data_IF_781542813929
#
_entry.id   IF_781542813929
#
_cell.length_a   1.000
_cell.length_b   1.000
_cell.length_c   1.000
_cell.angle_alpha   90.00
_cell.angle_beta   90.00
_cell.angle_gamma   90.00
#
_symmetry.space_group_name_H-M   'P 1'
#
loop_
_entity.id
_entity.type
_entity.pdbx_description
1 polymer ?
#
# COMPACT_ATOMS: atom_id res chain seq x y z
N UNK A 1 43.82 19.43 -56.63
CA UNK A 1 43.86 18.57 -55.49
C UNK A 1 43.86 19.11 -54.07
N UNK A 2 42.64 19.38 -53.70
CA UNK A 2 41.78 19.92 -52.84
C UNK A 2 41.55 18.81 -51.71
N UNK A 3 42.71 19.26 -50.46
CA UNK A 3 42.37 17.78 -49.50
C UNK A 3 40.94 17.63 -48.75
N UNK A 4 40.33 16.56 -48.90
CA UNK A 4 39.38 16.41 -48.39
C UNK A 4 39.75 15.90 -46.61
N UNK A 5 38.47 17.01 -46.32
CA UNK A 5 38.58 17.13 -44.71
C UNK A 5 38.46 15.89 -44.12
N UNK A 6 39.04 15.26 -43.18
CA UNK A 6 39.27 13.61 -42.49
C UNK A 6 38.02 13.69 -41.45
N UNK A 7 36.49 13.17 -41.81
CA UNK A 7 35.48 13.28 -41.49
C UNK A 7 35.79 12.71 -39.65
N UNK A 8 35.15 13.29 -38.96
CA UNK A 8 35.05 12.57 -37.80
C UNK A 8 34.93 11.35 -37.34
N UNK A 9 35.72 10.81 -37.44
CA UNK A 9 35.62 9.27 -36.66
C UNK A 9 34.67 8.82 -35.34
N UNK A 10 33.67 8.51 -36.01
CA UNK A 10 32.15 8.88 -34.80
C UNK A 10 33.37 8.61 -33.31
N UNK A 11 32.53 8.42 -32.46
CA UNK A 11 33.03 7.83 -31.11
C UNK A 11 32.49 6.64 -30.95
N UNK A 12 31.31 6.19 -31.39
CA UNK A 12 30.42 5.21 -30.78
C UNK A 12 30.45 4.60 -32.58
N UNK A 13 30.56 3.38 -32.56
CA UNK A 13 30.35 2.67 -33.74
C UNK A 13 29.61 1.51 -33.43
N UNK A 14 28.46 1.51 -33.02
CA UNK A 14 26.90 0.59 -32.34
C UNK A 14 26.06 0.51 -33.77
N UNK A 15 25.88 -0.76 -33.74
CA UNK A 15 24.67 -1.33 -34.60
C UNK A 15 23.07 -0.76 -34.68
N UNK A 16 22.66 -0.38 -35.78
CA UNK A 16 21.57 0.28 -35.66
C UNK A 16 20.15 -0.33 -34.33
N UNK A 17 19.80 0.60 -33.58
CA UNK A 17 19.02 -0.08 -32.77
C UNK A 17 17.74 -1.10 -33.17
N UNK A 18 17.69 -2.13 -33.00
CA UNK A 18 16.63 -2.91 -33.40
C UNK A 18 15.61 -2.68 -33.14
N UNK A 19 14.62 -2.21 -34.33
CA UNK A 19 13.31 -1.77 -34.12
C UNK A 19 12.54 -3.03 -33.19
N UNK A 20 11.74 -2.20 -31.83
CA UNK A 20 11.16 -3.04 -30.99
C UNK A 20 9.49 -3.78 -31.49
N UNK A 21 10.63 -5.25 -32.24
CA UNK A 21 9.18 -6.00 -32.42
C UNK A 21 8.11 -6.26 -31.19
N UNK A 22 7.39 -5.42 -31.88
CA UNK A 22 6.12 -5.53 -30.59
C UNK A 22 5.93 -7.45 -30.13
N UNK A 23 6.12 -7.62 -29.07
CA UNK A 23 6.17 -8.73 -28.32
C UNK A 23 4.99 -8.80 -28.51
N UNK A 24 4.56 -10.12 -29.35
CA UNK A 24 3.37 -10.95 -29.56
C UNK A 24 3.05 -11.93 -28.44
N UNK A 25 3.04 -11.69 -27.20
CA UNK A 25 2.13 -12.82 -26.37
C UNK A 25 1.94 -13.63 -26.97
N UNK A 26 1.96 -14.49 -27.24
CA UNK A 26 0.91 -16.02 -27.47
C UNK A 26 0.57 -16.01 -26.18
N UNK A 27 -0.89 -15.89 -25.97
CA UNK A 27 -1.78 -16.02 -24.56
C UNK A 27 -2.58 -17.26 -25.01
N UNK A 28 -1.82 -18.37 -24.18
CA UNK A 28 -1.84 -19.82 -23.86
C UNK A 28 -3.15 -19.26 -22.70
N UNK A 29 -3.68 -19.03 -22.33
CA UNK A 29 -4.75 -18.89 -21.28
C UNK A 29 -6.41 -19.52 -21.64
N UNK A 30 -6.50 -19.38 -23.40
CA UNK A 30 -7.64 -20.02 -23.92
C UNK A 30 -7.10 -21.17 -24.74
N UNK A 31 -6.91 -21.95 -23.68
CA UNK A 31 -7.25 -23.78 -24.20
C UNK A 31 -8.79 -24.62 -24.25
N UNK A 32 -8.68 -25.18 -25.26
CA UNK A 32 -9.91 -25.74 -25.07
C UNK A 32 -9.94 -27.19 -24.19
N UNK A 33 -9.14 -27.48 -23.80
CA UNK A 33 -9.14 -28.76 -22.72
C UNK A 33 -8.97 -28.50 -21.14
N UNK A 34 -8.24 -26.88 -20.83
CA UNK A 34 -8.66 -26.26 -20.20
C UNK A 34 -9.71 -24.82 -19.81
N UNK A 35 -10.58 -24.88 -18.63
CA UNK A 35 -11.48 -24.35 -18.25
C UNK A 35 -10.66 -23.31 -17.21
N UNK A 36 -10.59 -21.71 -17.97
CA UNK A 36 -10.56 -20.58 -17.00
C UNK A 36 -10.81 -20.30 -16.19
N UNK A 37 -10.83 -20.50 -14.52
CA UNK A 37 -11.83 -19.77 -13.63
C UNK A 37 -11.37 -18.48 -12.91
N UNK A 38 -12.41 -17.43 -13.11
CA UNK A 38 -12.01 -16.08 -12.80
C UNK A 38 -12.23 -16.20 -11.34
N UNK A 39 -11.51 -16.52 -10.63
CA UNK A 39 -11.44 -16.30 -9.22
C UNK A 39 -11.68 -14.22 -8.88
N UNK A 40 -12.69 -14.52 -8.59
CA UNK A 40 -13.26 -13.29 -8.09
C UNK A 40 -12.84 -13.05 -6.21
N UNK A 41 -12.41 -12.64 -5.54
CA UNK A 41 -11.99 -12.63 -4.18
C UNK A 41 -13.06 -12.19 -3.47
N UNK A 42 -13.69 -10.55 -3.97
CA UNK A 42 -15.09 -10.02 -3.16
C UNK A 42 -15.89 -11.39 -2.93
N UNK A 43 -16.68 -11.62 -4.09
CA UNK A 43 -17.31 -12.92 -4.45
C UNK A 43 -17.26 -14.19 -3.41
N UNK A 44 -16.27 -14.07 -3.42
CA UNK A 44 -15.23 -16.02 -2.31
C UNK A 44 -15.84 -15.62 -0.98
N UNK A 45 -15.55 -14.23 -0.71
CA UNK A 45 -15.36 -13.78 0.74
C UNK A 45 -16.71 -13.42 0.82
N UNK A 46 -17.29 -12.99 0.63
CA UNK A 46 -19.61 -12.78 0.73
C UNK A 46 -19.57 -14.32 1.13
N UNK A 47 -19.59 -14.87 0.14
CA UNK A 47 -19.74 -16.46 0.35
C UNK A 47 -19.60 -17.40 1.28
N UNK A 48 -18.31 -17.14 1.99
CA UNK A 48 -17.62 -17.47 3.05
C UNK A 48 -17.83 -16.81 4.45
N UNK A 49 -18.42 -15.66 4.51
CA UNK A 49 -18.09 -14.72 5.31
C UNK A 49 -18.76 -14.50 6.74
N UNK A 50 -20.01 -15.97 6.67
CA UNK A 50 -20.64 -16.10 7.62
C UNK A 50 -20.54 -17.58 7.86
N UNK A 51 -19.05 -18.58 7.00
CA UNK A 51 -19.08 -19.92 7.79
C UNK A 51 -18.07 -20.22 8.78
N UNK A 52 -18.22 -20.35 9.60
CA UNK A 52 -16.68 -21.01 10.98
C UNK A 52 -16.75 -22.07 11.11
N UNK A 53 -15.44 -22.60 10.69
CA UNK A 53 -15.56 -23.98 11.11
C UNK A 53 -15.02 -24.40 12.34
N UNK A 54 -16.02 -25.49 12.92
CA UNK A 54 -15.61 -26.11 14.37
C UNK A 54 -14.03 -26.98 14.16
N UNK A 55 -13.25 -27.14 14.91
CA UNK A 55 -11.84 -28.15 15.16
C UNK A 55 -12.03 -28.96 16.31
N UNK A 56 -13.31 -28.57 17.05
CA UNK A 56 -13.49 -29.81 18.19
C UNK A 56 -13.61 -31.36 17.63
N UNK A 57 -14.10 -31.63 16.79
CA UNK A 57 -14.65 -33.24 16.05
C UNK A 57 -14.02 -33.44 15.07
N UNK A 58 -12.95 -32.40 15.24
CA UNK A 58 -11.96 -33.05 13.39
C UNK A 58 -10.55 -34.20 14.22
N UNK A 59 -11.07 -35.24 13.61
CA UNK A 59 -10.20 -36.16 13.74
C UNK A 59 -9.82 -37.02 12.52
N UNK A 60 -8.67 -36.93 12.19
CA UNK A 60 -8.07 -37.42 10.85
C UNK A 60 -7.13 -38.76 11.18
N UNK A 61 -7.14 -39.39 12.09
CA UNK A 61 -7.02 -40.82 12.34
C UNK A 61 -7.76 -41.92 11.44
N UNK A 62 -7.71 -42.57 10.66
CA UNK A 62 -7.94 -43.26 9.98
C UNK A 62 -8.25 -44.77 10.60
N UNK A 63 -8.90 -44.58 11.29
CA UNK A 63 -9.59 -46.53 12.07
C UNK A 63 -10.47 -46.80 11.27
N UNK A 64 -10.23 -47.67 10.97
CA UNK A 64 -11.27 -48.49 9.97
C UNK A 64 -12.53 -49.08 10.91
N UNK A 65 -12.72 -48.82 11.97
CA UNK A 65 -14.00 -48.89 12.65
C UNK A 65 -15.02 -48.63 12.51
N UNK A 66 -16.00 -48.09 13.25
CA UNK A 66 -17.08 -47.28 13.02
C UNK A 66 -17.43 -45.53 12.31
N UNK A 67 -18.15 -45.80 11.36
CA UNK A 67 -17.73 -44.18 10.57
C UNK A 67 -17.53 -43.03 11.89
N UNK A 68 -16.14 -42.71 11.74
CA UNK A 68 -16.31 -41.68 12.74
C UNK A 68 -16.17 -40.05 11.37
N UNK A 69 -16.92 -38.73 12.03
CA UNK A 69 -16.87 -37.41 11.11
C UNK A 69 -15.30 -37.56 11.19
N UNK A 70 -14.87 -37.80 10.16
CA UNK A 70 -13.30 -36.94 9.47
C UNK A 70 -13.56 -35.90 9.17
N UNK A 71 -12.80 -34.86 9.54
CA UNK A 71 -12.65 -33.60 8.93
C UNK A 71 -13.77 -32.55 9.69
N UNK A 72 -13.03 -31.36 9.43
CA UNK A 72 -13.54 -30.33 10.35
C UNK A 72 -15.23 -29.91 9.51
N UNK A 73 -16.22 -29.65 10.64
CA UNK A 73 -17.35 -29.38 10.69
C UNK A 73 -17.46 -27.53 10.73
N UNK A 74 -18.22 -27.19 9.27
CA UNK A 74 -19.21 -25.72 9.60
C UNK A 74 -20.01 -26.06 10.62
N UNK A 75 -19.63 -25.25 11.39
CA UNK A 75 -20.64 -24.91 12.55
C UNK A 75 -21.98 -24.14 11.76
N UNK A 76 -23.31 -25.26 11.81
CA UNK A 76 -25.02 -24.96 11.23
C UNK A 76 -24.93 -23.34 11.84
N UNK A 77 -24.96 -22.46 11.25
CA UNK A 77 -25.70 -20.86 11.84
C UNK A 77 -27.05 -21.26 12.75
N UNK A 78 -27.15 -20.58 13.91
CA UNK A 78 -27.93 -20.46 14.55
C UNK A 78 -29.40 -21.14 13.93
N UNK A 79 -29.51 -20.00 12.70
CA UNK A 79 -30.94 -20.46 12.22
C UNK A 79 -30.84 -21.55 10.61
N UNK A 80 -29.89 -22.69 10.57
CA UNK A 80 -29.36 -23.79 10.11
C UNK A 80 -30.80 -24.81 10.34
N UNK A 81 -31.43 -24.96 9.73
CA UNK A 81 -31.92 -26.35 8.99
C UNK A 81 -31.18 -27.74 8.63
N UNK A 82 -30.85 -28.32 9.46
CA UNK A 82 -29.93 -29.37 9.24
C UNK A 82 -30.66 -30.26 8.70
N UNK A 83 -30.17 -30.29 7.10
CA UNK A 83 -30.77 -31.48 6.36
C UNK A 83 -31.06 -32.83 6.33
N UNK A 84 -29.83 -33.10 7.67
CA UNK A 84 -29.58 -34.92 7.70
C UNK A 84 -30.18 -35.67 9.00
N UNK A 85 -31.28 -36.38 9.25
CA UNK A 85 -32.24 -36.92 9.87
C UNK A 85 -31.87 -37.50 10.91
N UNK A 86 -30.45 -37.75 11.41
CA UNK A 86 -29.30 -38.68 11.92
C UNK A 86 -29.82 -38.08 14.05
N UNK A 87 -29.63 -36.80 13.82
CA UNK A 87 -30.08 -36.34 14.79
C UNK A 87 -31.58 -36.01 15.58
N UNK A 88 -32.29 -35.79 16.25
CA UNK A 88 -33.54 -35.51 17.66
C UNK A 88 -33.13 -34.13 17.15
N UNK A 89 -33.98 -33.00 16.26
CA UNK A 89 -34.36 -32.04 16.19
C UNK A 89 -33.89 -30.82 17.93
N UNK A 90 -33.49 -30.02 17.92
CA UNK A 90 -33.43 -29.09 18.88
C UNK A 90 -35.05 -28.63 19.67
N UNK A 91 -34.85 -28.06 20.75
CA UNK A 91 -36.50 -26.88 20.63
C UNK A 91 -36.25 -26.32 20.26
N UNK A 92 -35.75 -25.56 19.92
CA UNK A 92 -35.26 -24.47 19.33
C UNK A 92 -35.75 -24.42 17.93
N UNK A 93 -34.69 -25.47 17.23
CA UNK A 93 -34.51 -25.64 15.76
C UNK A 93 -36.24 -25.75 15.37
N UNK A 94 -36.91 -26.97 16.27
CA UNK A 94 -38.52 -27.73 16.18
C UNK A 94 -39.38 -26.49 16.41
N UNK A 95 -39.19 -25.41 16.73
CA UNK A 95 -39.80 -24.20 17.16
C UNK A 95 -39.85 -23.11 16.03
N UNK A 96 -38.33 -23.00 15.12
CA UNK A 96 -38.51 -22.03 14.27
C UNK A 96 -39.26 -23.19 12.65
N UNK A 97 -38.97 -24.67 12.71
CA UNK A 97 -39.49 -25.40 11.93
C UNK A 97 -40.81 -24.97 11.69
N UNK A 98 -41.38 -25.26 13.13
CA UNK A 98 -42.96 -25.23 13.45
C UNK A 98 -43.74 -23.73 13.09
N UNK A 99 -42.33 -22.51 13.28
CA UNK A 99 -43.10 -21.16 13.22
C UNK A 99 -43.03 -20.86 11.44
N UNK A 100 -42.08 -21.29 10.86
CA UNK A 100 -42.24 -21.15 9.68
C UNK A 100 -43.18 -22.46 8.57
N UNK A 101 -43.66 -23.57 9.26
CA UNK A 101 -44.74 -24.03 8.79
C UNK A 101 -46.05 -23.59 9.27
N UNK A 102 -46.12 -22.48 10.76
CA UNK A 102 -47.25 -22.07 10.38
C UNK A 102 -47.80 -20.70 9.48
N UNK A 103 -46.56 -19.58 8.92
CA UNK A 103 -45.88 -18.94 8.44
C UNK A 103 -46.97 -19.21 7.04
N UNK A 104 -46.23 -20.61 6.58
CA UNK A 104 -46.20 -21.15 5.20
C UNK A 104 -48.25 -21.31 5.01
N UNK A 105 -48.53 -21.93 6.34
CA UNK A 105 -49.77 -22.37 6.27
C UNK A 105 -50.63 -21.21 6.73
N UNK A 106 -50.11 -19.96 7.15
CA UNK A 106 -51.13 -18.62 6.86
C UNK A 106 -51.03 -18.29 5.54
N UNK A 107 -50.21 -18.70 4.80
CA UNK A 107 -50.12 -17.79 3.45
C UNK A 107 -50.92 -19.21 2.67
N UNK A 108 -50.69 -20.42 2.62
CA UNK A 108 -51.98 -21.06 1.98
C UNK A 108 -53.18 -20.47 2.41
N UNK A 109 -53.43 -20.48 3.84
CA UNK A 109 -54.95 -20.45 3.93
C UNK A 109 -55.14 -18.65 3.27
N UNK A 110 -54.26 -18.01 3.48
CA UNK A 110 -54.58 -16.52 2.70
C UNK A 110 -55.19 -17.26 1.33
N UNK A 111 -54.33 -17.48 0.62
CA UNK A 111 -54.23 -17.88 -1.17
C UNK A 111 -55.89 -19.02 -0.75
N UNK A 112 -55.62 -19.77 -0.39
CA UNK A 112 -57.19 -20.29 -0.18
C UNK A 112 -58.14 -19.39 -0.35
N UNK A 113 -58.39 -18.12 1.15
CA UNK A 113 -59.27 -17.13 1.35
C UNK A 113 -59.39 -16.32 -0.07
N UNK A 114 -58.60 -15.85 -0.27
CA UNK A 114 -58.38 -15.28 -2.05
C UNK A 114 -58.94 -15.81 -2.98
N UNK A 115 -58.70 -17.74 -3.56
CA UNK A 115 -59.61 -18.20 -4.26
C UNK A 115 -61.03 -18.11 -3.71
N UNK A 116 -61.46 -18.25 -2.34
CA UNK A 116 -62.97 -18.04 -1.66
C UNK A 116 -63.57 -17.07 -1.95
N UNK A 117 -62.52 -15.40 -1.59
CA UNK A 117 -62.99 -14.51 -2.43
C UNK A 117 -63.55 -14.31 -3.31
N UNK A 118 -63.23 -14.83 -4.19
CA UNK A 118 -63.76 -14.73 -5.86
C UNK A 118 -65.40 -14.82 -5.85
N UNK A 119 -66.40 -15.52 -4.56
CA UNK A 119 -67.26 -14.83 -4.38
C UNK A 119 -67.53 -14.33 -2.82
N UNK A 120 -67.75 -12.92 -3.08
CA UNK A 120 -68.57 -12.45 -2.15
C UNK A 120 -67.65 -11.42 -1.14
N UNK A 121 -67.82 -9.82 -0.93
CA UNK A 121 -66.92 -8.79 -1.02
C UNK A 121 -66.57 -8.52 0.60
N UNK A 122 -65.62 -7.48 0.07
CA UNK A 122 -65.16 -6.29 1.20
C UNK A 122 -64.90 -6.30 2.72
N UNK A 123 -63.66 -5.11 3.03
CA UNK A 123 -63.34 -4.76 4.42
C UNK A 123 -62.39 -4.82 5.00
N UNK A 124 -61.65 -4.34 5.15
CA UNK A 124 -60.44 -3.17 5.92
C UNK A 124 -59.47 -4.08 7.12
N UNK A 125 -58.45 -3.06 7.73
CA UNK A 125 -57.60 -2.71 9.04
C UNK A 125 -56.00 -3.62 8.90
N UNK A 126 -54.95 -3.17 8.30
CA UNK A 126 -54.16 -2.53 9.25
C UNK A 126 -53.28 -2.83 10.47
N UNK A 127 -52.03 -2.52 10.10
CA UNK A 127 -50.66 -3.22 10.81
C UNK A 127 -49.64 -1.86 11.09
N UNK A 128 -50.51 -1.61 12.66
CA UNK A 128 -49.60 -0.34 13.04
C UNK A 128 -49.60 -0.65 14.82
N UNK A 129 -49.15 -2.08 15.52
CA UNK A 129 -48.76 -2.15 16.95
C UNK A 129 -47.39 -3.19 16.99
N UNK A 130 -46.56 -3.08 16.39
CA UNK A 130 -44.94 -3.33 16.45
C UNK A 130 -44.27 -2.47 16.37
N UNK A 131 -44.36 -1.15 16.88
CA UNK A 131 -43.10 -0.40 16.06
C UNK A 131 -42.86 0.60 17.34
N UNK A 132 -43.35 -0.04 18.47
CA UNK A 132 -43.40 1.16 19.85
C UNK A 132 -42.29 0.74 20.95
N UNK A 133 -42.07 -0.03 20.62
CA UNK A 133 -40.75 -1.18 21.67
C UNK A 133 -39.14 -0.62 21.61
N UNK A 134 -38.94 0.03 20.90
CA UNK A 134 -37.35 0.63 20.71
C UNK A 134 -36.43 1.76 21.54
N UNK A 135 -37.46 3.05 22.29
CA UNK A 135 -37.16 3.96 22.38
C UNK A 135 -36.64 4.06 24.31
N UNK A 136 -36.95 2.67 24.61
CA UNK A 136 -36.69 2.62 26.47
C UNK A 136 -35.02 1.75 26.49
N UNK A 137 -34.30 1.26 25.55
CA UNK A 137 -33.15 1.11 25.41
C UNK A 137 -31.75 2.00 25.78
N UNK A 138 -32.16 3.66 25.24
CA UNK A 138 -31.14 4.47 24.96
C UNK A 138 -30.86 5.43 25.85
N UNK A 139 -31.60 5.61 26.94
CA UNK A 139 -31.66 6.42 28.50
C UNK A 139 -30.48 5.31 29.69
N UNK A 140 -30.43 4.76 29.54
CA UNK A 140 -29.92 4.40 30.88
C UNK A 140 -28.25 4.05 30.92
N UNK A 141 -27.63 4.18 29.74
CA UNK A 141 -26.30 4.32 29.48
C UNK A 141 -25.71 5.29 30.17
N UNK A 142 -26.47 6.64 30.16
CA UNK A 142 -25.95 8.14 30.16
C UNK A 142 -25.60 8.82 31.77
N UNK A 143 -25.79 7.83 33.24
CA UNK A 143 -25.84 8.20 34.10
C UNK A 143 -24.50 7.67 35.03
N UNK A 144 -23.43 7.20 34.30
CA UNK A 144 -22.37 6.58 35.29
C UNK A 144 -21.03 6.63 34.68
N UNK A 145 -20.21 8.02 34.99
CA UNK A 145 -19.05 8.41 35.48
C UNK A 145 -19.20 10.07 36.36
N UNK A 146 -19.48 10.28 37.46
CA UNK A 146 -18.84 11.41 38.28
C UNK A 146 -17.34 10.96 38.77
N UNK A 147 -16.54 11.72 38.60
CA UNK A 147 -15.27 11.90 39.14
C UNK A 147 -15.17 12.11 40.38
N UNK A 148 -14.24 11.81 41.31
CA UNK A 148 -13.53 11.56 42.48
C UNK A 148 -11.97 11.54 42.27
N UNK A 149 -11.43 12.64 42.20
CA UNK A 149 -9.92 13.20 42.29
C UNK A 149 -9.64 13.42 43.40
N UNK A 150 -8.66 12.80 44.24
CA UNK A 150 -7.42 12.78 45.47
C UNK A 150 -6.61 13.98 45.41
N UNK A 151 -6.84 15.01 46.34
CA UNK A 151 -5.75 15.93 46.22
C UNK A 151 -4.48 14.85 47.15
N UNK A 152 -3.84 15.46 46.45
CA UNK A 152 -1.80 14.98 47.20
C UNK A 152 -1.13 16.66 46.94
N UNK A 153 -1.00 16.62 48.30
CA UNK A 153 0.93 17.28 48.89
C UNK A 153 1.19 18.58 48.32
N UNK A 154 1.78 19.45 49.44
CA UNK A 154 2.25 20.25 49.46
C UNK A 154 3.15 20.45 48.82
N UNK A 155 4.13 21.17 47.79
CA UNK A 155 5.99 21.12 47.76
C UNK A 155 5.49 22.17 47.36
N UNK A 156 6.25 23.09 47.99
CA UNK A 156 6.98 24.93 48.31
C UNK A 156 7.30 25.56 46.71
N UNK A 157 6.81 26.56 46.35
CA UNK A 157 7.00 27.84 45.87
C UNK A 157 7.99 27.38 44.26
N UNK A 158 7.70 26.01 43.67
CA UNK A 158 8.40 26.08 42.31
C UNK A 158 7.18 25.77 41.16
N UNK A 159 6.45 26.29 40.39
CA UNK A 159 5.15 25.68 39.65
C UNK A 159 5.84 24.71 39.14
N UNK A 160 5.24 23.18 39.63
CA UNK A 160 5.66 22.46 38.72
C UNK A 160 4.30 22.46 37.32
N UNK A 161 4.67 22.82 36.21
CA UNK A 161 4.16 22.40 35.01
C UNK A 161 3.83 21.03 34.47
N UNK A 162 3.39 20.11 34.70
CA UNK A 162 3.11 18.61 34.27
C UNK A 162 2.36 19.05 32.96
N UNK A 163 3.03 18.83 31.85
CA UNK A 163 2.95 18.76 30.28
C UNK A 163 2.18 17.34 29.96
N UNK A 164 0.34 17.06 29.88
CA UNK A 164 -0.37 16.17 29.42
C UNK A 164 -0.30 15.90 27.84
N UNK A 165 1.07 15.25 27.02
CA UNK A 165 0.80 14.95 25.87
C UNK A 165 0.25 13.77 25.42
N UNK A 166 -1.26 13.11 25.02
CA UNK A 166 -1.05 12.34 24.39
C UNK A 166 -0.67 12.39 22.96
N UNK A 167 1.11 11.55 22.72
CA UNK A 167 1.59 11.95 21.21
C UNK A 167 1.34 10.79 20.67
N UNK A 168 0.46 9.39 21.18
CA UNK A 168 -0.35 8.52 20.17
C UNK A 168 -0.93 9.28 19.76
N UNK A 169 -2.02 9.95 19.62
CA UNK A 169 -3.56 10.27 19.12
C UNK A 169 -3.14 11.46 18.40
N UNK A 170 -1.89 12.34 18.50
CA UNK A 170 -1.38 13.28 17.34
C UNK A 170 -1.09 12.46 16.30
N UNK A 171 -0.01 11.07 16.44
CA UNK A 171 0.28 10.19 15.42
C UNK A 171 -0.38 9.86 14.62
N UNK A 172 -1.90 9.24 15.51
CA UNK A 172 -2.81 8.57 14.93
C UNK A 172 -3.55 9.63 13.99
N UNK A 173 -4.02 11.18 14.43
CA UNK A 173 -4.24 11.78 13.66
C UNK A 173 -3.95 12.08 12.48
N UNK A 174 -2.64 11.94 12.42
CA UNK A 174 -1.20 12.64 11.39
C UNK A 174 -1.46 11.35 10.30
N UNK A 175 -1.65 9.75 10.48
CA UNK A 175 -1.67 9.01 9.69
C UNK A 175 -3.26 8.52 9.46
N UNK A 176 -4.34 8.95 9.83
CA UNK A 176 -5.56 9.45 9.39
C UNK A 176 -5.45 10.15 7.99
N UNK A 177 -4.91 11.15 8.80
CA UNK A 177 -4.74 12.76 7.50
C UNK A 177 -3.92 11.79 5.94
N UNK A 178 -3.03 11.25 6.51
CA UNK A 178 -2.09 10.48 5.46
C UNK A 178 -3.16 9.77 4.41
N UNK A 179 -3.61 8.93 5.40
CA UNK A 179 -4.57 7.57 4.76
C UNK A 179 -5.58 8.36 4.03
N UNK A 180 -6.36 9.40 4.24
CA UNK A 180 -6.83 9.99 3.86
C UNK A 180 -6.08 10.67 1.85
N UNK A 181 -5.53 10.94 2.18
CA UNK A 181 -4.94 11.87 0.86
C UNK A 181 -4.28 9.89 0.11
N UNK A 182 -3.81 9.20 0.41
CA UNK A 182 -3.78 8.11 -0.14
C UNK A 182 -4.99 7.43 -0.51
N UNK A 183 -6.47 7.39 -0.15
CA UNK A 183 -7.21 6.90 -0.53
C UNK A 183 -7.75 7.47 -1.71
N UNK A 184 -7.43 9.04 -1.51
CA UNK A 184 -7.86 10.07 -2.75
C UNK A 184 -7.03 9.73 -4.25
N UNK A 185 -5.71 9.89 -3.25
CA UNK A 185 -4.31 9.48 -4.55
C UNK A 185 -4.72 8.41 -5.22
N UNK A 186 -4.91 7.30 -4.38
CA UNK A 186 -5.83 5.83 -5.48
C UNK A 186 -7.19 5.76 -5.95
N UNK A 187 -7.84 6.77 -5.66
CA UNK A 187 -8.96 7.25 -6.45
C UNK A 187 -8.71 7.71 -7.91
N UNK A 188 -7.77 9.03 -7.27
CA UNK A 188 -7.48 9.68 -8.62
C UNK A 188 -6.69 8.32 -9.62
N UNK A 189 -5.59 7.91 -9.59
CA UNK A 189 -5.15 6.91 -10.21
C UNK A 189 -5.81 5.73 -10.60
N UNK A 190 -6.51 5.28 -9.82
CA UNK A 190 -7.84 4.85 -10.67
C UNK A 190 -8.58 5.04 -12.00
N UNK A 191 -8.52 6.52 -11.83
CA UNK A 191 -9.87 7.07 -12.80
C UNK A 191 -8.46 7.59 -14.11
N UNK A 192 -7.22 7.77 -13.40
CA UNK A 192 -6.17 8.18 -14.60
C UNK A 192 -5.39 7.42 -15.14
N UNK A 193 -5.14 6.38 -14.24
CA UNK A 193 -4.20 5.34 -14.35
C UNK A 193 -4.62 4.41 -15.22
N UNK A 194 -3.51 3.97 -15.85
CA UNK A 194 -3.96 2.99 -16.77
C UNK A 194 -3.68 1.25 -16.03
N UNK A 195 -4.48 1.50 -15.15
CA UNK A 195 -4.10 -0.41 -14.53
C UNK A 195 -3.79 -1.31 -15.43
N UNK A 196 -4.63 -1.51 -16.65
CA UNK A 196 -4.85 -2.56 -17.82
C UNK A 196 -3.96 -2.40 -19.24
N UNK A 197 -2.59 -1.27 -19.16
CA UNK A 197 -2.42 -1.44 -20.21
C UNK A 197 -1.55 -2.22 -21.17
N UNK A 198 -2.14 -3.55 -21.08
CA UNK A 198 -2.73 -4.43 -22.31
C UNK A 198 -3.75 -3.99 -23.43
N UNK A 199 -4.24 -2.53 -23.25
CA UNK A 199 -5.32 -2.70 -24.56
C UNK A 199 -5.41 -1.27 -24.76
N UNK A 200 -4.24 -0.85 -25.51
CA UNK A 200 -4.64 0.49 -26.19
C UNK A 200 -3.14 0.18 -27.34
N UNK A 201 -3.68 -0.86 -28.14
CA UNK A 201 -2.49 -0.93 -29.81
C UNK A 201 -3.78 0.07 -30.51
N UNK A 202 -5.15 -0.34 -30.33
CA UNK A 202 -6.33 0.73 -31.15
C UNK A 202 -6.27 2.17 -30.41
N UNK A 203 -5.52 2.99 -29.80
CA UNK A 203 -5.12 3.97 -29.67
C UNK A 203 -3.76 4.34 -30.18
N UNK A 204 -3.13 3.59 -30.91
CA UNK A 204 -1.95 3.49 -31.91
C UNK A 204 -1.70 4.59 -32.92
N UNK A 205 -2.64 6.02 -32.67
CA UNK A 205 -3.22 6.85 -33.62
C UNK A 205 -2.87 8.60 -33.00
N UNK A 206 -2.78 8.25 -31.66
CA UNK A 206 -2.40 9.44 -30.85
C UNK A 206 -0.85 9.43 -30.44
N UNK A 207 0.27 10.73 -31.07
CA UNK A 207 1.63 10.21 -31.18
C UNK A 207 2.15 9.92 -29.81
N UNK A 208 2.42 8.55 -29.69
CA UNK A 208 2.76 8.03 -28.34
C UNK A 208 3.86 9.14 -27.49
N UNK A 209 4.65 9.48 -28.26
CA UNK A 209 5.74 11.10 -27.90
C UNK A 209 5.24 11.94 -26.95
N UNK A 210 4.07 12.16 -26.95
CA UNK A 210 3.70 13.38 -25.61
C UNK A 210 2.65 12.52 -24.59
N UNK A 211 4.07 12.02 -23.05
CA UNK A 211 3.10 11.73 -22.14
C UNK A 211 1.85 12.26 -21.62
N UNK A 212 1.42 13.48 -22.20
CA UNK A 212 0.65 14.94 -21.49
C UNK A 212 -0.35 14.10 -22.01
N UNK A 213 -1.87 13.67 -20.71
CA UNK A 213 -3.41 13.24 -21.05
C UNK A 213 -3.77 14.59 -21.81
N UNK A 214 -3.63 15.79 -21.43
CA UNK A 214 -4.26 17.24 -21.51
C UNK A 214 -3.93 17.27 -23.56
N UNK A 215 -2.49 17.06 -23.87
CA UNK A 215 -2.24 17.49 -25.82
C UNK A 215 -3.18 15.99 -25.98
N UNK A 216 -3.60 14.71 -25.72
CA UNK A 216 -3.95 13.74 -25.99
C UNK A 216 -5.54 14.30 -26.18
N UNK A 217 -6.04 14.82 -25.34
CA UNK A 217 -7.72 15.35 -24.80
C UNK A 217 -7.82 16.67 -26.04
N UNK A 218 -6.99 17.29 -25.97
CA UNK A 218 -6.55 18.31 -27.10
C UNK A 218 -6.90 17.94 -28.65
N UNK A 219 -5.75 17.17 -28.86
CA UNK A 219 -5.93 16.08 -30.02
C UNK A 219 -7.30 16.12 -30.40
N UNK A 220 -7.77 14.93 -29.28
CA UNK A 220 -9.24 14.14 -29.75
C UNK A 220 -10.28 15.59 -30.02
N UNK A 221 -10.41 16.91 -29.22
CA UNK A 221 -11.25 18.27 -29.02
C UNK A 221 -10.97 18.45 -30.58
N UNK A 222 -9.42 18.76 -31.61
CA UNK A 222 -9.21 19.23 -32.33
C UNK A 222 -10.24 18.06 -33.81
N UNK A 223 -9.99 16.81 -33.65
CA UNK A 223 -10.35 15.93 -34.37
C UNK A 223 -11.92 15.87 -33.95
N UNK A 224 -12.43 16.60 -32.92
CA UNK A 224 -13.65 16.60 -32.75
C UNK A 224 -14.09 17.99 -33.46
N UNK A 225 -13.64 18.76 -33.43
CA UNK A 225 -13.75 20.27 -34.01
C UNK A 225 -13.70 20.41 -35.72
N UNK A 226 -13.20 19.05 -36.26
CA UNK A 226 -13.04 18.43 -37.44
C UNK A 226 -14.21 17.75 -38.05
N UNK A 227 -15.28 17.20 -37.30
CA UNK A 227 -16.39 16.32 -37.39
C UNK A 227 -17.71 17.87 -37.58
N UNK A 228 -17.67 18.66 -37.28
CA UNK A 228 -18.20 20.09 -37.63
C UNK A 228 -18.13 20.07 -38.96
N UNK A 229 -19.60 20.11 -39.47
CA UNK A 229 -19.24 20.75 -40.92
C UNK A 229 -19.01 21.95 -41.65
N UNK A 230 -19.70 22.53 -40.63
CA UNK A 230 -20.04 24.22 -40.97
C UNK A 230 -18.39 24.50 -40.18
N UNK A 231 -17.38 24.16 -39.62
CA UNK A 231 -16.01 24.49 -39.78
C UNK A 231 -15.43 24.26 -40.68
N UNK A 232 -15.21 23.08 -40.84
CA UNK A 232 -14.61 22.49 -42.13
C UNK A 232 -14.69 23.44 -43.38
N UNK A 233 -15.68 24.04 -43.58
CA UNK A 233 -16.40 25.00 -45.22
C UNK A 233 -15.28 26.28 -44.55
N UNK A 234 -15.41 26.92 -43.43
CA UNK A 234 -14.94 28.49 -42.98
C UNK A 234 -13.58 27.79 -42.74
N UNK A 235 -12.75 26.72 -42.25
CA UNK A 235 -11.02 26.63 -42.43
C UNK A 235 -10.96 26.81 -43.72
N UNK A 236 -11.54 26.05 -45.22
CA UNK A 236 -11.22 25.71 -46.36
C UNK A 236 -11.15 27.21 -46.86
N UNK A 237 -12.29 28.11 -46.43
CA UNK A 237 -12.13 29.37 -47.84
C UNK A 237 -11.18 30.17 -46.80
N UNK A 238 -10.88 30.29 -45.51
CA UNK A 238 -9.70 31.04 -44.96
C UNK A 238 -8.25 30.12 -45.02
N UNK A 239 -8.27 28.89 -45.24
CA UNK A 239 -7.16 28.04 -46.04
C UNK A 239 -6.31 28.86 -47.05
N UNK A 240 -7.72 29.38 -48.53
CA UNK A 240 -7.59 29.19 -49.61
C UNK A 240 -7.12 31.09 -49.64
N UNK A 241 -7.81 31.78 -48.85
CA UNK A 241 -7.18 32.81 -48.48
C UNK A 241 -5.14 32.72 -48.15
N UNK A 242 -5.26 32.49 -46.88
CA UNK A 242 -4.01 32.50 -46.49
C UNK A 242 -3.13 31.73 -47.53
N UNK A 243 -3.39 30.69 -48.20
CA UNK A 243 -2.57 29.90 -49.41
C UNK A 243 -1.99 31.43 -50.84
N UNK A 244 -3.32 32.54 -51.31
CA UNK A 244 -2.75 33.18 -51.62
C UNK A 244 -1.94 34.15 -51.29
N UNK A 245 -2.41 34.64 -50.24
CA UNK A 245 -1.56 35.51 -49.46
C UNK A 245 0.31 35.08 -49.12
N UNK A 246 0.07 33.83 -49.02
CA UNK A 246 1.58 32.92 -48.85
C UNK A 246 2.04 33.13 -50.31
N UNK A 247 1.65 32.50 -51.43
CA UNK A 247 2.03 32.92 -52.18
C UNK A 247 2.71 34.15 -53.11
N UNK A 248 1.80 35.52 -52.28
CA UNK A 248 2.56 36.69 -52.35
C UNK A 248 3.95 37.13 -51.29
N UNK A 249 3.95 36.13 -50.78
CA UNK A 249 5.03 36.59 -49.62
C UNK A 249 5.99 35.71 -50.42
N UNK A 250 5.82 34.55 -50.99
CA UNK A 250 7.25 33.79 -51.15
C UNK A 250 7.72 34.42 -52.71
N UNK A 251 6.86 35.05 -53.16
CA UNK A 251 7.40 35.83 -54.37
C UNK A 251 8.25 37.05 -53.76
N UNK A 252 7.71 37.44 -52.81
CA UNK A 252 8.51 38.80 -51.98
C UNK A 252 10.05 38.24 -50.97
N UNK A 253 10.17 36.64 -50.91
CA UNK A 253 11.06 35.98 -49.97
C UNK A 253 12.35 35.73 -50.72
N UNK A 254 12.54 35.41 -51.95
CA UNK A 254 13.10 35.72 -52.77
C UNK A 254 14.59 36.39 -52.50
N UNK A 255 14.48 37.58 -52.09
CA UNK A 255 15.18 38.15 -51.68
C UNK A 255 16.44 38.23 -50.69
N UNK A 256 15.28 37.24 -49.88
CA UNK A 256 16.40 36.81 -48.41
C UNK A 256 17.40 35.69 -48.16
N UNK A 257 18.66 35.65 -49.16
CA UNK A 257 19.62 34.64 -49.46
C UNK A 257 20.42 34.62 -48.24
N UNK A 258 20.22 35.79 -46.91
CA UNK A 258 21.64 35.89 -46.03
C UNK A 258 21.67 35.05 -44.86
N UNK A 259 20.38 34.61 -44.59
CA UNK A 259 20.13 33.82 -42.80
C UNK A 259 20.29 32.55 -42.98
N UNK A 260 20.80 31.71 -43.41
CA UNK A 260 21.15 30.38 -43.82
C UNK A 260 22.11 29.91 -42.83
N UNK A 261 23.10 30.68 -42.35
CA UNK A 261 24.31 30.20 -41.14
C UNK A 261 23.23 30.54 -40.02
N UNK A 262 22.38 31.99 -40.16
CA UNK A 262 21.89 31.44 -38.84
C UNK A 262 20.76 30.84 -38.33
N UNK A 263 19.82 30.57 -39.67
CA UNK A 263 19.02 29.31 -39.32
C UNK A 263 19.27 28.03 -39.06
N UNK A 264 20.78 27.75 -38.92
CA UNK A 264 21.30 26.90 -38.61
C UNK A 264 21.61 26.82 -37.11
N UNK A 265 22.04 27.67 -36.97
CA UNK A 265 22.71 28.27 -35.02
C UNK A 265 21.38 27.92 -34.68
N UNK A 266 20.42 28.96 -35.05
CA UNK A 266 19.34 28.77 -34.40
C UNK A 266 18.35 27.63 -34.46
N UNK A 267 18.28 26.80 -35.40
CA UNK A 267 17.93 25.21 -35.36
C UNK A 267 19.00 24.57 -33.84
N UNK A 268 19.79 24.54 -34.27
CA UNK A 268 20.60 23.69 -33.25
C UNK A 268 20.67 24.34 -32.12
N UNK A 269 20.13 25.73 -31.65
CA UNK A 269 19.80 26.27 -29.91
C UNK A 269 18.19 25.99 -30.10
N UNK A 270 17.89 25.68 -30.84
CA UNK A 270 16.14 25.47 -30.55
C UNK A 270 16.39 23.63 -30.14
N UNK A 271 16.98 23.24 -30.72
CA UNK A 271 17.16 21.38 -30.75
C UNK A 271 17.75 21.08 -29.09
N UNK A 272 18.51 22.35 -28.67
CA UNK A 272 19.62 22.19 -27.37
C UNK A 272 18.14 22.54 -26.95
N UNK A 273 17.53 23.52 -26.54
CA UNK A 273 15.98 24.13 -25.99
C UNK A 273 15.21 23.10 -25.70
N UNK A 274 14.91 22.43 -26.75
CA UNK A 274 13.77 21.61 -27.08
C UNK A 274 14.34 20.00 -26.00
N UNK A 275 15.34 19.62 -25.90
CA UNK A 275 15.72 18.83 -24.88
C UNK A 275 15.84 19.46 -22.87
N UNK A 276 16.06 20.72 -23.16
CA UNK A 276 16.09 21.31 -21.55
C UNK A 276 14.56 21.27 -21.44
N UNK A 277 13.66 21.47 -22.30
CA UNK A 277 12.34 21.90 -22.17
C UNK A 277 11.55 20.33 -21.46
N UNK A 278 11.97 19.17 -21.66
CA UNK A 278 11.39 17.94 -21.33
C UNK A 278 12.51 17.62 -19.97
N UNK A 279 13.25 18.45 -19.21
CA UNK A 279 13.79 18.88 -18.22
C UNK A 279 13.64 19.51 -17.55
N UNK A 280 13.14 20.55 -17.48
CA UNK A 280 12.91 22.02 -17.07
C UNK A 280 11.63 21.85 -15.92
N UNK A 281 10.42 21.05 -16.46
CA UNK A 281 9.66 21.02 -15.13
C UNK A 281 10.20 19.94 -14.17
N UNK A 282 10.98 19.04 -14.33
CA UNK A 282 11.33 18.12 -13.36
C UNK A 282 12.33 19.01 -12.48
N UNK A 283 12.72 19.78 -12.37
CA UNK A 283 13.65 20.67 -11.31
C UNK A 283 12.96 21.53 -10.28
N UNK A 284 11.88 21.68 -9.99
CA UNK A 284 11.27 22.31 -9.32
C UNK A 284 10.85 20.96 -8.13
N UNK A 285 10.60 19.84 -9.49
CA UNK A 285 10.14 18.84 -7.86
C UNK A 285 11.15 17.99 -7.41
N UNK A 286 12.24 17.81 -8.06
CA UNK A 286 13.53 17.49 -7.85
C UNK A 286 14.14 18.14 -6.46
N UNK A 287 14.23 19.23 -6.89
CA UNK A 287 14.15 20.68 -5.35
C UNK A 287 13.23 19.96 -4.39
N UNK A 288 12.29 20.06 -4.35
CA UNK A 288 11.35 19.30 -3.64
C UNK A 288 10.90 18.41 -3.06
N UNK A 289 11.75 17.33 -4.08
CA UNK A 289 12.18 16.08 -3.65
C UNK A 289 13.15 15.99 -2.17
N UNK A 290 14.65 16.62 -2.75
CA UNK A 290 15.85 16.92 -2.13
C UNK A 290 15.48 17.60 -0.75
N UNK A 291 14.26 19.08 -0.76
CA UNK A 291 14.10 19.02 0.60
C UNK A 291 13.38 18.31 1.79
N UNK A 292 12.34 17.65 1.29
CA UNK A 292 11.94 16.42 1.74
C UNK A 292 12.84 15.29 2.25
N UNK A 293 14.02 15.28 1.38
CA UNK A 293 14.98 14.14 2.11
C UNK A 293 15.98 14.54 2.60
N UNK A 294 16.31 16.22 2.82
CA UNK A 294 17.21 16.77 3.92
C UNK A 294 17.30 16.12 4.90
N UNK A 295 16.29 15.95 6.06
CA UNK A 295 16.54 15.49 7.23
C UNK A 295 16.79 14.13 7.33
N UNK A 296 16.35 13.03 6.15
CA UNK A 296 16.81 11.83 6.07
C UNK A 296 18.52 11.90 5.80
N UNK A 297 19.02 12.67 5.22
CA UNK A 297 20.22 12.51 4.56
C UNK A 297 20.93 13.15 5.73
N UNK A 298 20.26 14.15 6.77
CA UNK A 298 21.18 14.86 7.58
C UNK A 298 21.39 13.36 9.03
N UNK A 299 20.39 13.19 9.03
CA UNK A 299 20.34 12.05 10.14
C UNK A 299 21.11 10.75 9.81
N UNK A 300 21.66 10.76 8.30
CA UNK A 300 22.37 9.65 7.69
C UNK A 300 23.78 9.56 7.56
N UNK A 301 23.97 11.29 7.81
CA UNK A 301 25.42 11.99 7.58
C UNK A 301 26.05 11.57 9.42
N UNK A 302 24.61 11.97 10.08
CA UNK A 302 25.17 12.22 12.15
C UNK A 302 25.15 10.46 12.13
N UNK A 303 24.76 9.46 11.16
CA UNK A 303 24.38 8.32 11.94
C UNK A 303 26.02 7.93 11.71
N UNK A 304 26.73 7.87 10.39
CA UNK A 304 27.91 7.12 10.52
C UNK A 304 29.00 7.92 11.10
N UNK A 305 28.94 9.45 11.51
CA UNK A 305 29.47 9.73 12.56
C UNK A 305 29.41 9.38 14.24
N UNK A 306 27.71 8.78 14.31
CA UNK A 306 27.62 8.39 15.53
C UNK A 306 28.06 7.09 15.76
N UNK A 307 27.89 5.82 14.73
CA UNK A 307 28.68 4.57 14.62
C UNK A 307 30.34 4.83 14.69
N UNK A 308 30.67 5.80 14.27
CA UNK A 308 32.26 6.16 14.38
C UNK A 308 32.93 6.10 15.65
N UNK A 309 32.17 7.08 16.34
CA UNK A 309 32.07 7.51 17.76
C UNK A 309 31.79 6.34 18.88
N UNK A 310 30.75 5.35 18.55
CA UNK A 310 30.25 4.11 18.97
C UNK A 310 31.62 2.74 19.12
N UNK A 311 32.12 3.12 17.69
CA UNK A 311 33.03 1.80 17.41
C UNK A 311 34.20 2.34 18.29
N UNK A 312 34.97 3.63 18.08
CA UNK A 312 35.87 4.37 19.29
C UNK A 312 35.83 3.73 20.55
N UNK A 313 34.46 4.22 20.92
CA UNK A 313 34.13 4.07 22.55
C UNK A 313 33.95 2.56 23.18
N UNK A 314 34.12 1.23 21.92
CA UNK A 314 33.95 0.09 22.23
C UNK A 314 35.20 -0.62 22.33
N UNK A 315 36.67 -0.04 21.29
CA UNK A 315 37.68 -0.05 21.26
C UNK A 315 38.49 0.42 22.58
N UNK A 316 38.14 1.42 23.29
CA UNK A 316 38.28 2.01 24.39
C UNK A 316 37.68 0.77 25.67
N UNK A 317 36.70 0.41 25.62
CA UNK A 317 35.92 -0.79 26.61
C UNK A 317 37.19 -1.81 26.05
N UNK A 318 37.15 -2.54 25.19
CA UNK A 318 37.85 -3.70 24.93
C UNK A 318 39.34 -2.98 25.42
N UNK A 319 40.13 -2.34 25.26
CA UNK A 319 41.30 -2.05 25.92
C UNK A 319 41.45 -2.16 27.46
N UNK A 320 40.23 -1.24 28.18
CA UNK A 320 40.57 -1.31 29.71
C UNK A 320 40.16 -2.52 30.06
N UNK A 321 39.50 -3.03 29.87
CA UNK A 321 38.93 -4.67 29.87
C UNK A 321 40.19 -5.57 29.73
N UNK A 322 40.61 -5.51 28.44
CA UNK A 322 42.33 -6.09 28.46
C UNK A 322 43.39 -5.72 29.73
N UNK A 323 42.99 -4.44 29.94
CA UNK A 323 44.05 -3.90 30.76
C UNK A 323 44.02 -4.67 32.29
N UNK A 324 42.71 -4.40 32.50
CA UNK A 324 41.76 -5.11 34.24
C UNK A 324 42.00 -6.82 33.55
N UNK A 325 42.14 -7.43 33.01
CA UNK A 325 42.41 -9.09 32.88
C UNK A 325 43.89 -9.04 33.12
N UNK A 326 44.83 -8.13 32.55
CA UNK A 326 46.31 -8.08 32.92
C UNK A 326 46.64 -7.96 33.64
N UNK A 327 46.32 -6.89 35.01
CA UNK A 327 45.84 -6.88 36.00
C UNK A 327 45.63 -7.55 36.81
N UNK A 328 44.31 -8.24 37.07
CA UNK A 328 44.16 -9.83 37.32
C UNK A 328 44.89 -10.78 37.76
N UNK A 329 45.88 -10.96 36.34
CA UNK A 329 46.76 -12.16 35.64
C UNK A 329 48.01 -11.79 36.46
N UNK A 330 48.70 -10.43 36.63
CA UNK A 330 49.61 -9.89 37.63
C UNK A 330 49.15 -10.13 39.14
N UNK A 331 48.30 -9.74 39.35
CA UNK A 331 47.73 -9.61 40.75
C UNK A 331 47.85 -11.13 41.49
N UNK A 332 47.10 -12.40 40.39
CA UNK A 332 47.19 -13.90 40.47
C UNK A 332 48.37 -14.37 40.46
N UNK A 333 49.56 -13.78 39.51
CA UNK A 333 50.89 -13.97 39.87
C UNK A 333 51.73 -13.79 41.32
N UNK A 334 51.43 -12.65 41.29
CA UNK A 334 51.86 -11.91 42.96
C UNK A 334 51.42 -12.41 43.99
N UNK A 335 49.79 -12.83 43.85
CA UNK A 335 49.47 -13.93 45.16
C UNK A 335 50.02 -15.38 45.12
N UNK A 336 50.41 -15.76 44.03
CA UNK A 336 51.05 -17.09 44.04
C UNK A 336 52.26 -17.06 44.73
N UNK A 337 53.03 -16.38 43.92
CA UNK A 337 54.31 -16.18 44.48
C UNK A 337 54.28 -15.77 45.94
N UNK A 338 53.39 -14.65 46.41
CA UNK A 338 53.55 -14.27 48.26
C UNK A 338 53.13 -15.24 48.69
N UNK A 339 51.94 -16.63 48.34
CA UNK A 339 52.04 -17.30 48.76
C UNK A 339 52.80 -18.42 48.84
N UNK A 340 53.52 -18.82 47.80
CA UNK A 340 54.68 -19.72 47.85
C UNK A 340 55.94 -19.10 48.96
N UNK A 341 56.19 -17.98 48.53
CA UNK A 341 56.86 -17.35 50.10
C UNK A 341 56.70 -17.69 51.31
N UNK A 342 55.52 -17.14 51.65
CA UNK A 342 54.37 -17.66 52.89
C UNK A 342 54.98 -19.02 53.13
N UNK A 343 54.66 -19.92 52.19
CA UNK A 343 54.86 -21.53 52.73
C UNK A 343 56.14 -22.03 53.20
N UNK A 344 57.38 -21.24 52.16
CA UNK A 344 58.46 -21.11 52.15
C UNK A 344 58.79 -20.99 54.00
N UNK A 345 58.47 -19.51 54.13
CA UNK A 345 58.65 -19.33 55.83
C UNK A 345 57.60 -19.97 56.83
N UNK A 346 56.27 -20.64 56.53
CA UNK A 346 55.95 -21.83 57.22
C UNK A 346 56.72 -22.74 57.61
N UNK A 347 57.62 -23.67 56.16
CA UNK A 347 58.12 -24.45 56.56
C UNK A 347 59.55 -24.40 57.83
N UNK A 348 60.42 -23.03 57.35
CA UNK A 348 61.35 -22.82 58.17
C UNK A 348 60.86 -22.86 59.47
N UNK A 349 59.75 -21.69 59.75
CA UNK A 349 59.49 -21.88 61.06
C UNK A 349 59.14 -22.91 62.18
N UNK A 350 58.64 -24.00 61.15
CA UNK A 350 58.13 -25.64 61.38
C UNK A 350 59.35 -26.21 61.71
N UNK A 351 60.64 -26.25 60.80
CA UNK A 351 62.00 -26.35 60.53
C UNK A 351 62.64 -26.17 61.90
N UNK A 352 62.43 -24.93 62.61
CA UNK A 352 62.57 -23.89 63.45
C UNK A 352 62.07 -24.32 64.95
N UNK A 353 60.82 -25.10 64.78
CA UNK A 353 59.90 -25.14 65.97
C UNK A 353 60.52 -26.96 66.12
N UNK A 354 60.25 -27.56 65.54
CA UNK A 354 60.96 -28.86 65.52
C UNK A 354 62.64 -29.00 66.15
N UNK A 355 63.22 -28.16 65.53
CA UNK A 355 65.26 -27.94 66.25
C UNK A 355 64.74 -27.51 67.83
N UNK A 356 63.60 -26.95 67.94
CA UNK A 356 63.44 -26.59 69.45
C UNK A 356 62.89 -27.68 70.70
N UNK A 357 62.39 -28.73 69.90
CA UNK A 357 61.53 -29.67 70.50
C UNK A 357 62.52 -30.85 70.82
N UNK A 358 63.44 -30.97 69.83
CA UNK A 358 64.61 -32.21 70.45
C UNK A 358 65.17 -30.92 71.49
#
# INVERSE_FOLDING_TARGET
MSGARPTRDLEIFETPDPTPNAFTYEDDRHSEVVHSLDANIKSSFKRFKNTSLDPKSADFSDALGRPRQCGYQAEPSEYGIQPVAREPETLMQRYQRLKTEVVELATDVQEVSEAQQSSDKMLDVSPVDLAQDVDLKSQVEAIGCGDRGVASGSHGNQPIYELYAKTETAKFSHLSKLSEVEERLAQLEGVVGNADMKVCSTVGGLDADQNDLSTAVLNLQAKVALLDSGHISAIAEQLQEVLTLLGSVDKKSEEGEKDADRQTKVSEALEAVSRMKSIAPLIPDLISRLHALRDLHERAAQFASSVAVMADSQDQLTKQTEHLQSLLTEMEASFKENLATVQANFANLEARFDAVKA
#
